data_IF_626881907146
#
_entry.id   IF_626881907146
#
_cell.length_a   1.000
_cell.length_b   1.000
_cell.length_c   1.000
_cell.angle_alpha   90.00
_cell.angle_beta   90.00
_cell.angle_gamma   90.00
#
_symmetry.space_group_name_H-M   'P 1'
#
loop_
_entity.id
_entity.type
_entity.pdbx_description
1 polymer ?
#
# COMPACT_ATOMS: atom_id res chain seq x y z
N UNK A 1 -21.45 20.18 -5.02
CA UNK A 1 -20.53 19.25 -5.28
C UNK A 1 -20.72 18.51 -4.24
N UNK A 2 -21.59 17.18 -4.57
CA UNK A 2 -22.13 16.30 -3.28
C UNK A 2 -20.86 14.83 -3.53
N UNK A 3 -20.08 15.36 -2.72
CA UNK A 3 -18.85 14.68 -2.52
C UNK A 3 -19.28 12.95 -1.44
N UNK A 4 -18.57 12.01 -1.80
CA UNK A 4 -19.14 10.98 -1.18
C UNK A 4 -18.76 11.41 0.13
N UNK A 5 -19.01 10.87 1.13
CA UNK A 5 -19.31 10.66 2.99
C UNK A 5 -18.88 9.00 3.15
N UNK A 6 -18.00 9.62 4.46
CA UNK A 6 -18.13 8.23 5.44
C UNK A 6 -18.22 9.02 6.72
N UNK A 7 -18.88 7.81 7.87
CA UNK A 7 -19.12 8.28 9.32
C UNK A 7 -18.10 7.89 10.00
N UNK A 8 -17.41 8.88 10.73
CA UNK A 8 -16.49 8.94 12.06
C UNK A 8 -16.89 9.26 13.28
N UNK A 9 -17.32 8.53 14.11
CA UNK A 9 -18.08 8.28 15.24
C UNK A 9 -19.60 9.18 15.43
N UNK A 10 -19.90 8.57 14.55
CA UNK A 10 -21.17 9.38 13.82
C UNK A 10 -21.50 10.69 12.59
N UNK A 11 -20.12 11.27 12.85
CA UNK A 11 -19.90 12.40 11.93
C UNK A 11 -19.75 11.97 10.49
N UNK A 12 -20.40 13.08 9.94
CA UNK A 12 -20.30 13.03 8.64
C UNK A 12 -19.20 13.54 7.75
N UNK A 13 -18.32 12.78 7.11
CA UNK A 13 -16.94 13.04 6.69
C UNK A 13 -16.83 13.15 5.28
N UNK A 14 -16.84 14.13 4.67
CA UNK A 14 -16.55 13.92 2.75
C UNK A 14 -15.35 13.79 2.30
N UNK A 15 -15.01 13.24 1.67
CA UNK A 15 -13.78 12.57 1.43
C UNK A 15 -13.71 12.86 -0.42
N UNK A 16 -12.79 12.81 -1.13
CA UNK A 16 -12.14 12.65 -2.85
C UNK A 16 -11.91 11.74 -3.03
N UNK A 17 -12.40 10.85 -3.98
CA UNK A 17 -11.93 10.05 -4.78
C UNK A 17 -10.61 9.70 -4.42
N UNK A 18 -10.57 8.12 -4.22
CA UNK A 18 -8.70 7.94 -3.52
C UNK A 18 -8.27 8.34 -2.97
N UNK A 19 -8.69 9.08 -1.84
CA UNK A 19 -8.33 9.48 -0.62
C UNK A 19 -8.16 8.07 0.46
N UNK A 20 -7.29 7.92 1.13
CA UNK A 20 -7.10 7.25 2.55
C UNK A 20 -8.23 7.44 3.68
N UNK A 21 -8.86 7.11 4.59
CA UNK A 21 -9.36 7.24 6.00
C UNK A 21 -8.91 8.28 6.77
N UNK A 22 -7.26 7.74 6.38
CA UNK A 22 -6.77 8.94 7.13
C UNK A 22 -6.21 10.16 6.59
N UNK A 23 -6.51 10.67 5.61
CA UNK A 23 -6.02 11.60 4.51
C UNK A 23 -7.72 12.39 4.73
N UNK A 24 -8.64 11.26 4.46
CA UNK A 24 -10.14 12.67 4.94
C UNK A 24 -10.29 13.23 6.65
N UNK A 25 -9.62 12.29 7.48
CA UNK A 25 -9.86 12.23 8.72
C UNK A 25 -8.86 13.84 8.89
N UNK A 26 -7.39 13.44 8.44
CA UNK A 26 -6.78 14.91 8.36
C UNK A 26 -6.71 16.07 8.27
N UNK A 27 -7.99 16.31 6.48
CA UNK A 27 -8.73 17.22 6.47
C UNK A 27 -9.57 18.10 7.09
N UNK A 28 -10.54 17.15 8.04
CA UNK A 28 -11.32 17.72 8.93
C UNK A 28 -11.01 17.80 10.35
N UNK A 29 -9.15 17.74 10.03
CA UNK A 29 -8.91 18.22 11.53
C UNK A 29 -8.73 17.19 12.57
N UNK A 30 -8.82 16.34 12.54
CA UNK A 30 -9.29 14.96 12.85
C UNK A 30 -7.53 14.27 13.32
N UNK A 31 -6.68 14.64 14.14
CA UNK A 31 -5.44 14.02 13.82
C UNK A 31 -5.02 13.02 14.99
N UNK A 32 -6.03 12.73 16.14
CA UNK A 32 -5.86 11.59 16.70
C UNK A 32 -7.04 10.86 16.58
N UNK A 33 -6.99 9.54 16.72
CA UNK A 33 -8.35 8.05 16.38
C UNK A 33 -8.53 7.08 17.67
N UNK A 34 -8.03 7.65 19.14
CA UNK A 34 -8.40 7.39 20.02
C UNK A 34 -7.10 6.93 20.78
N UNK A 35 -7.54 6.54 21.89
CA UNK A 35 -6.03 5.88 23.43
C UNK A 35 -6.07 4.88 22.19
N UNK A 36 -4.30 4.84 22.62
CA UNK A 36 -3.21 3.83 21.79
C UNK A 36 -2.92 3.18 23.46
N UNK A 37 -1.86 1.87 23.02
CA UNK A 37 -1.79 0.54 24.15
C UNK A 37 -1.02 1.18 25.53
N UNK A 38 -0.33 2.44 25.35
CA UNK A 38 0.39 3.26 26.33
C UNK A 38 -0.90 3.91 27.00
N UNK A 39 -1.95 4.44 26.39
CA UNK A 39 -2.67 5.89 27.37
C UNK A 39 -1.76 7.22 26.09
N UNK A 40 -1.43 6.83 25.01
CA UNK A 40 -0.90 7.61 24.11
C UNK A 40 -2.05 7.92 22.87
N UNK A 41 -1.97 8.88 22.70
CA UNK A 41 -3.02 9.23 21.21
C UNK A 41 -2.67 8.59 20.00
N UNK A 42 -3.58 7.56 19.59
CA UNK A 42 -3.76 6.84 18.11
C UNK A 42 -3.31 8.43 17.50
N UNK A 43 -2.09 8.19 16.14
CA UNK A 43 -2.35 9.45 15.32
C UNK A 43 -1.54 8.72 14.03
N UNK A 44 -1.65 9.29 13.03
CA UNK A 44 -0.65 8.77 11.65
C UNK A 44 0.51 9.19 11.73
N UNK A 45 1.24 8.42 11.86
CA UNK A 45 2.65 8.56 12.08
C UNK A 45 3.50 8.43 10.75
N UNK A 46 3.98 6.87 10.67
CA UNK A 46 4.57 6.36 9.37
C UNK A 46 3.93 6.53 7.99
N UNK A 47 2.79 7.03 7.99
CA UNK A 47 2.07 7.32 6.91
C UNK A 47 1.54 5.43 5.62
N UNK A 48 2.61 4.67 6.23
CA UNK A 48 2.65 3.43 5.52
C UNK A 48 2.05 2.09 6.00
N UNK A 49 1.41 2.63 7.20
CA UNK A 49 0.57 1.06 8.14
C UNK A 49 1.91 0.62 8.93
N UNK A 50 3.20 0.78 9.17
CA UNK A 50 4.07 0.43 9.87
C UNK A 50 4.00 -0.05 11.43
N UNK A 51 3.87 1.80 12.07
CA UNK A 51 3.66 2.10 13.03
C UNK A 51 2.34 1.46 14.25
N UNK A 52 1.31 1.12 13.17
CA UNK A 52 0.31 0.97 13.72
C UNK A 52 -0.51 1.58 14.67
N UNK A 53 0.04 3.12 14.32
CA UNK A 53 -0.88 3.95 15.38
C UNK A 53 -2.02 4.98 14.86
N UNK A 54 -1.77 4.28 13.62
CA UNK A 54 -3.25 4.86 12.51
C UNK A 54 -4.34 3.50 12.96
N UNK A 55 -4.37 2.52 13.09
CA UNK A 55 -5.30 1.87 13.37
C UNK A 55 -6.94 2.42 13.69
N UNK A 56 -7.83 2.14 12.89
CA UNK A 56 -8.52 2.45 13.02
C UNK A 56 -9.68 1.17 12.75
N UNK A 57 -11.43 1.03 13.10
CA UNK A 57 -11.93 0.40 12.92
C UNK A 57 -12.83 0.56 11.42
N UNK A 58 -13.18 -0.56 10.04
CA UNK A 58 -13.55 -0.04 9.12
C UNK A 58 -14.83 -1.04 8.70
N UNK A 59 -15.89 -1.42 8.79
CA UNK A 59 -16.61 -2.31 8.68
C UNK A 59 -15.94 -3.73 9.64
N UNK A 60 -16.42 -3.71 10.89
CA UNK A 60 -15.96 -4.38 12.08
C UNK A 60 -14.63 -5.11 11.98
N UNK A 61 -13.79 -4.20 11.18
CA UNK A 61 -12.36 -5.04 10.72
C UNK A 61 -11.02 -3.61 11.50
N UNK A 62 -10.22 -4.32 12.01
CA UNK A 62 -8.82 -3.11 12.38
C UNK A 62 -8.33 -3.15 10.90
N UNK A 63 -8.08 -2.02 10.60
CA UNK A 63 -7.17 -1.09 9.25
C UNK A 63 -6.67 -0.38 9.62
N UNK A 64 -5.33 -0.23 9.10
CA UNK A 64 -4.21 0.83 8.63
C UNK A 64 -5.35 2.25 7.95
N UNK A 65 -5.55 3.13 9.13
CA UNK A 65 -6.23 4.80 8.01
C UNK A 65 -5.54 4.91 7.17
N UNK A 66 -4.40 5.14 7.32
CA UNK A 66 -3.34 5.77 5.84
C UNK A 66 -2.91 4.74 5.14
N UNK A 67 -3.43 3.69 4.77
CA UNK A 67 -3.43 2.72 3.65
C UNK A 67 -4.94 2.41 3.24
N UNK A 68 -5.76 2.77 4.34
CA UNK A 68 -7.17 1.88 3.54
C UNK A 68 -8.07 3.33 2.75
N UNK A 69 -8.49 3.06 1.60
CA UNK A 69 -9.16 3.85 0.64
C UNK A 69 -10.42 4.05 1.95
N UNK A 70 -10.89 5.38 1.83
CA UNK A 70 -12.07 6.18 2.24
C UNK A 70 -13.21 5.28 1.84
N UNK A 71 -13.91 4.32 2.71
CA UNK A 71 -14.95 3.57 2.02
C UNK A 71 -16.47 4.65 1.46
N UNK A 72 -16.43 4.63 0.44
CA UNK A 72 -18.36 4.91 -0.13
C UNK A 72 -19.52 4.46 0.82
N UNK A 73 -19.71 5.09 1.58
CA UNK A 73 -21.26 4.51 1.95
C UNK A 73 -22.23 3.88 1.02
N UNK A 74 -21.91 3.04 0.21
CA UNK A 74 -22.81 2.36 -0.24
C UNK A 74 -22.75 0.56 -0.32
N UNK A 75 -23.58 0.05 -0.21
CA UNK A 75 -24.10 -1.58 0.50
C UNK A 75 -22.95 -2.24 -0.50
N UNK A 76 -21.99 -3.12 0.39
CA UNK A 76 -21.61 -4.65 -0.32
C UNK A 76 -21.22 -4.47 -1.71
N UNK A 77 -20.00 -3.85 -2.21
CA UNK A 77 -19.44 -4.53 -3.42
C UNK A 77 -18.77 -5.54 -3.12
N UNK A 78 -19.10 -6.71 -3.51
CA UNK A 78 -18.37 -8.12 -3.71
C UNK A 78 -17.68 -7.39 -4.63
N UNK A 79 -16.09 -8.16 -4.32
CA UNK A 79 -15.03 -7.86 -4.75
C UNK A 79 -14.93 -8.79 -5.84
N UNK A 80 -16.05 -8.59 -6.81
CA UNK A 80 -15.67 -9.07 -8.17
C UNK A 80 -13.77 -9.08 -8.43
N UNK A 81 -13.29 -9.45 -7.98
CA UNK A 81 -11.45 -9.92 -8.52
C UNK A 81 -12.11 -10.61 -8.93
N UNK A 82 -12.53 -10.93 -10.42
CA UNK A 82 -12.06 -11.82 -11.85
C UNK A 82 -11.23 -13.17 -11.08
N UNK A 83 -12.00 -14.27 -10.81
CA UNK A 83 -11.46 -15.25 -10.72
C UNK A 83 -10.56 -15.77 -11.11
N UNK A 84 -9.41 -15.37 -11.88
CA UNK A 84 -8.64 -16.33 -12.38
C UNK A 84 -7.89 -16.89 -11.77
N UNK A 85 -9.03 -18.43 -11.48
CA UNK A 85 -8.13 -19.47 -11.47
C UNK A 85 -7.05 -19.61 -12.86
N UNK A 86 -5.91 -18.78 -12.75
CA UNK A 86 -5.02 -19.33 -13.38
C UNK A 86 -4.09 -21.20 -13.22
N UNK A 87 -4.55 -21.83 -13.78
CA UNK A 87 -3.52 -22.84 -12.94
C UNK A 87 -2.26 -22.64 -13.19
N UNK A 88 -1.48 -22.51 -12.13
CA UNK A 88 -0.06 -21.79 -12.03
C UNK A 88 0.73 -22.65 -12.60
N UNK A 89 1.43 -22.54 -13.57
CA UNK A 89 2.99 -22.94 -14.54
C UNK A 89 3.73 -22.75 -13.84
N UNK A 90 5.15 -23.50 -13.59
CA UNK A 90 6.37 -23.30 -13.05
C UNK A 90 7.25 -22.81 -12.94
N UNK A 91 6.56 -21.30 -13.90
CA UNK A 91 8.06 -20.73 -14.59
C UNK A 91 7.21 -19.19 -14.48
N UNK A 92 7.03 -18.66 -13.42
CA UNK A 92 6.56 -16.71 -12.91
C UNK A 92 7.44 -16.52 -12.38
N UNK A 93 8.15 -15.58 -12.77
CA UNK A 93 9.15 -14.52 -11.46
C UNK A 93 8.41 -13.58 -10.83
N UNK A 94 8.36 -13.74 -9.28
CA UNK A 94 7.43 -13.13 -8.75
C UNK A 94 8.11 -11.69 -7.99
N UNK A 95 7.66 -10.91 -8.34
CA UNK A 95 8.44 -9.21 -7.80
C UNK A 95 7.70 -8.68 -7.30
N UNK A 96 8.07 -8.38 -5.46
CA UNK A 96 7.78 -8.15 -4.51
C UNK A 96 8.15 -6.67 -4.37
N UNK A 97 6.87 -5.90 -4.55
CA UNK A 97 7.02 -4.30 -4.63
C UNK A 97 7.06 -3.78 -5.77
N UNK A 98 5.94 -2.85 -6.36
CA UNK A 98 5.65 -2.01 -7.15
C UNK A 98 5.87 -0.88 -7.04
N UNK A 99 7.17 -0.58 -6.38
CA UNK A 99 8.22 0.93 -6.12
C UNK A 99 8.92 0.93 -7.30
N UNK A 100 9.40 1.92 -7.55
CA UNK A 100 10.54 2.33 -8.43
C UNK A 100 11.33 1.17 -8.88
N UNK A 101 12.14 0.55 -7.71
CA UNK A 101 12.83 -0.38 -7.97
C UNK A 101 12.68 -1.88 -8.46
N UNK A 102 11.14 -2.37 -8.18
CA UNK A 102 10.44 -3.11 -8.33
C UNK A 102 9.65 -3.27 -10.15
N UNK A 103 9.51 -2.01 -10.27
CA UNK A 103 8.57 -2.00 -11.80
C UNK A 103 9.58 -1.83 -12.92
N UNK A 104 10.90 -1.69 -12.15
CA UNK A 104 12.29 -1.83 -13.15
C UNK A 104 12.81 -2.68 -13.07
N UNK A 105 12.74 -4.14 -12.17
CA UNK A 105 12.81 -5.35 -12.26
C UNK A 105 12.10 -6.33 -13.57
N UNK A 106 10.80 -5.35 -12.86
CA UNK A 106 9.89 -6.46 -13.82
C UNK A 106 9.97 -5.72 -15.46
N UNK A 107 10.21 -4.53 -15.54
CA UNK A 107 10.14 -4.24 -17.21
C UNK A 107 11.78 -4.80 -17.92
N UNK A 108 12.69 -5.00 -17.04
CA UNK A 108 13.82 -5.80 -17.17
C UNK A 108 13.62 -7.49 -17.59
N UNK A 109 12.95 -7.63 -16.87
CA UNK A 109 12.21 -9.56 -16.38
C UNK A 109 11.49 -9.66 -17.84
N UNK A 110 10.94 -8.34 -18.36
CA UNK A 110 9.77 -8.71 -19.51
C UNK A 110 10.32 -8.78 -20.77
N UNK A 111 11.03 -7.73 -20.75
CA UNK A 111 11.84 -7.45 -22.09
C UNK A 111 12.73 -8.49 -21.94
N UNK A 112 13.30 -9.83 -21.33
CA UNK A 112 13.80 -10.80 -21.42
C UNK A 112 12.81 -12.02 -21.74
N UNK A 113 11.84 -11.92 -22.06
CA UNK A 113 10.65 -12.93 -22.15
C UNK A 113 9.76 -13.50 -21.00
N UNK A 114 10.90 -13.04 -19.64
CA UNK A 114 10.14 -13.78 -18.63
C UNK A 114 8.87 -13.48 -18.55
N UNK A 115 8.15 -14.45 -17.91
CA UNK A 115 6.36 -14.33 -17.19
C UNK A 115 6.65 -13.51 -15.82
N UNK A 116 6.60 -12.53 -15.33
CA UNK A 116 6.68 -11.60 -14.32
C UNK A 116 4.85 -11.65 -13.38
N UNK A 117 4.82 -11.40 -12.32
CA UNK A 117 3.73 -11.10 -11.67
C UNK A 117 4.69 -10.01 -10.37
N UNK A 118 3.95 -8.91 -10.52
CA UNK A 118 4.49 -7.92 -9.86
C UNK A 118 3.08 -7.74 -8.51
N UNK A 119 3.70 -8.19 -6.99
CA UNK A 119 2.41 -7.49 -6.19
C UNK A 119 3.03 -6.69 -5.49
N UNK A 120 1.85 -5.85 -4.89
CA UNK A 120 2.53 -4.84 -3.79
C UNK A 120 1.10 -4.39 -2.95
N UNK A 121 1.09 -4.34 -2.14
CA UNK A 121 0.15 -3.96 -0.64
C UNK A 121 -0.34 -2.98 -1.11
N UNK A 122 -0.37 -1.70 -1.69
CA UNK A 122 -0.70 -0.58 -1.76
C UNK A 122 -1.54 -0.90 -2.89
N UNK A 123 -2.52 0.08 -3.16
CA UNK A 123 -3.69 -0.18 -4.00
C UNK A 123 -3.42 0.10 -5.70
N UNK A 124 -1.83 0.75 -5.60
CA UNK A 124 -1.61 1.08 -6.80
C UNK A 124 0.43 1.07 -7.09
N UNK A 125 0.66 1.07 -7.96
CA UNK A 125 1.68 1.13 -8.11
C UNK A 125 2.71 2.57 -7.82
N UNK A 126 3.94 2.42 -7.51
CA UNK A 126 4.73 4.16 -7.52
C UNK A 126 5.26 3.99 -6.08
N UNK A 127 5.00 3.14 -5.34
CA UNK A 127 5.67 3.11 -3.22
C UNK A 127 6.13 4.37 -2.82
N UNK A 128 7.35 5.03 -2.89
CA UNK A 128 8.38 5.80 -2.07
C UNK A 128 7.84 7.05 -3.08
N UNK A 129 7.61 6.86 -4.63
CA UNK A 129 7.61 8.19 -5.58
C UNK A 129 6.49 8.51 -5.50
N UNK A 130 5.68 8.86 -5.20
CA UNK A 130 4.34 9.49 -4.16
C UNK A 130 4.47 10.20 -3.11
N UNK A 131 5.65 9.59 -1.91
CA UNK A 131 5.77 10.41 -0.89
C UNK A 131 6.34 12.40 -1.53
N UNK A 132 5.04 13.10 -0.64
CA UNK A 132 5.47 14.64 -0.90
C UNK A 132 6.56 15.00 0.27
N UNK A 133 7.50 16.29 -0.11
CA UNK A 133 7.85 16.63 0.75
C UNK A 133 7.23 17.66 1.77
N UNK A 134 7.68 18.09 3.19
CA UNK A 134 6.40 18.52 3.90
C UNK A 134 6.98 19.79 3.23
N UNK A 135 5.71 20.87 3.72
CA UNK A 135 5.64 22.19 3.43
C UNK A 135 7.08 23.08 4.52
N UNK A 136 7.49 23.89 3.34
CA UNK A 136 9.07 24.22 3.68
C UNK A 136 10.52 23.51 3.20
N UNK A 137 10.02 22.58 2.77
CA UNK A 137 11.26 21.93 2.87
C UNK A 137 11.40 21.25 1.39
N UNK A 138 12.87 21.45 0.76
CA UNK A 138 13.08 20.73 -0.51
C UNK A 138 13.36 19.50 -0.48
N UNK A 139 12.35 18.88 -1.86
CA UNK A 139 12.45 17.28 -1.79
C UNK A 139 14.28 17.17 -1.72
N UNK A 140 14.44 16.09 -1.15
CA UNK A 140 16.15 15.80 -1.29
C UNK A 140 16.51 14.98 -2.80
N UNK A 141 15.33 14.53 -3.43
CA UNK A 141 15.31 13.82 -4.26
C UNK A 141 13.99 13.92 -5.06
N UNK A 142 14.28 14.03 -6.61
CA UNK A 142 12.47 13.61 -7.23
C UNK A 142 13.05 12.77 -8.47
N UNK A 143 12.01 11.34 -8.03
CA UNK A 143 12.15 10.52 -9.30
C UNK A 143 10.72 10.65 -10.09
N UNK A 144 10.13 12.17 -9.66
CA UNK A 144 8.62 11.90 -10.91
C UNK A 144 8.63 11.59 -12.43
N UNK A 145 9.98 12.40 -13.07
CA UNK A 145 10.14 11.65 -14.46
C UNK A 145 10.51 10.57 -15.03
N UNK A 146 11.28 10.03 -13.92
CA UNK A 146 12.08 9.13 -14.26
C UNK A 146 10.79 7.55 -14.23
N UNK A 147 9.93 8.13 -13.30
CA UNK A 147 8.41 6.77 -12.70
C UNK A 147 7.74 7.26 -14.04
N UNK A 148 7.16 8.08 -14.49
CA UNK A 148 6.39 8.31 -15.11
C UNK A 148 7.05 7.85 -16.95
N UNK A 149 8.19 7.71 -17.05
CA UNK A 149 8.74 6.91 -18.11
C UNK A 149 8.69 5.24 -18.15
N UNK A 150 9.02 4.95 -16.69
CA UNK A 150 9.15 3.61 -16.63
C UNK A 150 7.73 3.15 -16.62
N UNK A 151 6.63 3.19 -15.57
CA UNK A 151 5.27 3.07 -15.75
C UNK A 151 4.53 2.89 -16.75
N UNK A 152 4.69 4.18 -17.98
CA UNK A 152 4.64 4.06 -19.23
C UNK A 152 4.83 2.92 -19.99
N UNK A 153 6.00 2.53 -19.96
CA UNK A 153 6.89 1.48 -20.42
C UNK A 153 6.74 0.16 -20.11
N UNK A 154 6.18 0.21 -18.35
CA UNK A 154 5.65 -1.24 -18.23
C UNK A 154 4.19 -1.50 -18.42
N UNK A 155 3.43 -0.23 -18.31
CA UNK A 155 2.04 -0.49 -19.07
C UNK A 155 2.05 -1.24 -20.41
N UNK A 156 3.35 -1.12 -21.57
CA UNK A 156 3.46 -1.98 -23.00
C UNK A 156 4.03 -2.73 -22.81
N UNK A 157 4.26 -3.37 -21.91
CA UNK A 157 4.42 -4.93 -21.64
C UNK A 157 3.53 -6.10 -21.01
N UNK A 158 4.30 -7.28 -21.28
CA UNK A 158 2.88 -7.87 -20.17
C UNK A 158 3.57 -8.49 -19.18
N UNK A 159 3.30 -7.71 -17.94
CA UNK A 159 3.25 -7.79 -17.00
C UNK A 159 2.23 -8.36 -16.26
N UNK A 160 1.90 -9.29 -15.81
CA UNK A 160 0.64 -9.54 -14.57
C UNK A 160 1.35 -8.68 -13.34
N UNK A 161 -0.32 -7.85 -12.33
CA UNK A 161 -0.18 -7.08 -11.57
C UNK A 161 -0.92 -7.45 -10.30
N UNK A 162 -0.85 -7.66 -9.32
CA UNK A 162 -1.56 -7.81 -8.51
C UNK A 162 -1.08 -7.07 -6.97
N UNK A 163 -2.47 -5.63 -7.18
CA UNK A 163 -2.28 -4.81 -6.09
C UNK A 163 -2.94 -5.65 -4.42
N UNK A 164 -3.65 -4.70 -3.40
CA UNK A 164 -3.54 -5.33 -2.35
C UNK A 164 -3.23 -6.42 -1.61
N UNK A 165 -1.98 -7.03 -2.17
CA UNK A 165 -1.55 -8.22 -1.89
C UNK A 165 -0.27 -8.15 -0.83
N UNK A 166 -0.42 -9.12 -0.10
CA UNK A 166 0.80 -9.06 1.17
C UNK A 166 1.80 -10.43 0.77
N UNK A 167 3.16 -9.89 0.30
CA UNK A 167 4.03 -11.09 0.65
C UNK A 167 4.11 -11.47 2.30
N UNK A 168 3.39 -12.60 2.60
CA UNK A 168 3.94 -12.70 3.90
C UNK A 168 5.32 -13.58 4.21
N UNK A 169 5.96 -14.28 3.28
CA UNK A 169 7.39 -15.51 3.06
C UNK A 169 7.31 -16.27 2.33
N UNK A 170 8.21 -16.81 2.37
CA UNK A 170 8.55 -17.86 1.67
C UNK A 170 8.81 -19.36 2.57
N UNK A 171 8.36 -20.61 2.33
CA UNK A 171 8.72 -21.87 2.97
C UNK A 171 10.39 -22.25 2.43
N UNK A 172 10.77 -23.05 3.51
CA UNK A 172 12.41 -23.77 3.02
C UNK A 172 12.29 -24.34 1.65
N UNK A 173 10.94 -24.35 1.21
CA UNK A 173 10.72 -25.17 -0.36
C UNK A 173 10.80 -24.11 -0.97
N UNK A 174 10.90 -22.76 -0.82
CA UNK A 174 10.52 -21.52 -1.90
C UNK A 174 8.83 -21.37 -2.46
N UNK A 175 8.34 -22.35 -1.54
CA UNK A 175 6.42 -21.87 -1.83
C UNK A 175 6.39 -20.13 -1.19
N UNK A 176 5.69 -19.17 -1.95
CA UNK A 176 5.21 -18.17 -1.27
C UNK A 176 4.01 -18.05 -0.94
N UNK A 177 3.99 -17.20 0.67
CA UNK A 177 2.59 -17.20 1.10
C UNK A 177 2.24 -15.56 0.63
N UNK A 178 1.29 -15.56 -0.37
CA UNK A 178 0.89 -14.42 -0.44
C UNK A 178 -0.51 -14.56 0.08
N UNK A 179 -0.78 -12.98 0.85
CA UNK A 179 -2.19 -12.68 1.79
C UNK A 179 -2.94 -11.35 1.19
N UNK A 180 -3.84 -11.33 1.50
CA UNK A 180 -4.87 -10.07 0.78
C UNK A 180 -6.78 -10.07 1.60
N UNK A 181 -7.41 -10.60 0.29
CA UNK A 181 -8.68 -10.88 1.05
C UNK A 181 -8.93 -12.04 0.95
N UNK A 182 -8.07 -13.04 0.07
CA UNK A 182 -7.68 -14.64 0.06
C UNK A 182 -6.12 -14.68 0.22
N UNK A 183 -5.89 -15.48 0.89
CA UNK A 183 -4.12 -16.09 1.31
C UNK A 183 -4.37 -17.08 -0.03
N UNK A 184 -3.05 -17.40 -0.67
CA UNK A 184 -2.81 -17.85 -2.00
C UNK A 184 -1.14 -18.47 -1.51
N UNK A 185 -0.91 -19.46 -2.11
CA UNK A 185 0.37 -20.13 -2.43
C UNK A 185 1.04 -20.33 -3.32
N UNK A 186 2.16 -19.79 -3.75
CA UNK A 186 2.45 -20.25 -4.89
C UNK A 186 4.16 -20.28 -4.90
N UNK A 187 4.64 -20.89 -5.69
CA UNK A 187 5.80 -21.78 -6.32
C UNK A 187 6.12 -20.40 -7.01
N UNK A 188 7.19 -20.05 -7.13
CA UNK A 188 7.62 -18.93 -8.40
C UNK A 188 8.82 -19.64 -8.51
N UNK A 189 9.44 -19.09 -9.94
CA UNK A 189 10.67 -19.79 -10.48
C UNK A 189 12.02 -18.86 -9.73
N UNK A 190 11.67 -17.67 -9.47
CA UNK A 190 12.33 -16.75 -8.61
C UNK A 190 11.64 -15.64 -8.15
N UNK A 191 12.44 -15.06 -6.92
CA UNK A 191 11.91 -14.12 -6.83
C UNK A 191 12.66 -12.66 -6.36
N UNK A 192 12.31 -11.48 -6.62
CA UNK A 192 12.61 -10.12 -6.42
C UNK A 192 12.38 -9.54 -5.57
N UNK A 193 12.94 -9.16 -4.69
CA UNK A 193 12.59 -8.62 -3.47
C UNK A 193 12.97 -6.61 -3.21
N UNK A 194 12.09 -6.68 -3.96
CA UNK A 194 11.96 -4.72 -4.03
C UNK A 194 10.70 -3.99 -2.93
N UNK A 195 11.22 -4.10 -1.79
CA UNK A 195 10.45 -4.17 -0.69
C UNK A 195 10.31 -2.80 -0.12
N UNK A 196 11.26 -1.77 -0.88
CA UNK A 196 12.09 -0.17 -0.28
C UNK A 196 12.45 -0.67 1.04
N UNK A 197 12.79 0.62 1.67
CA UNK A 197 13.15 0.56 2.87
C UNK A 197 12.12 1.57 4.03
N UNK A 198 12.66 1.56 5.16
CA UNK A 198 11.75 2.47 6.51
C UNK A 198 12.69 2.83 7.03
N UNK A 199 12.03 4.22 7.63
CA UNK A 199 12.53 5.61 8.08
C UNK A 199 12.74 4.54 9.44
N UNK A 200 14.16 4.93 10.39
CA UNK A 200 14.19 4.31 11.69
C UNK A 200 13.85 5.34 12.48
N UNK A 201 13.18 5.12 13.42
CA UNK A 201 12.46 5.80 14.33
C UNK A 201 13.16 5.81 15.83
N UNK A 202 13.83 6.75 15.85
CA UNK A 202 14.83 6.83 17.60
C UNK A 202 13.82 7.13 18.42
N UNK A 203 14.01 6.54 19.71
CA UNK A 203 13.48 6.85 20.77
C UNK A 203 13.86 7.77 21.14
N UNK A 204 13.01 8.97 21.50
CA UNK A 204 13.19 10.33 22.14
C UNK A 204 12.78 9.91 23.55
N UNK A 205 13.24 10.96 24.73
CA UNK A 205 13.21 11.01 25.65
C UNK A 205 11.48 11.11 25.86
N UNK A 206 11.17 10.31 27.23
CA UNK A 206 9.64 9.93 27.12
C UNK A 206 8.83 11.15 27.34
N UNK A 207 7.79 11.02 26.82
CA UNK A 207 6.66 12.06 26.98
C UNK A 207 6.63 13.00 25.76
N UNK A 208 7.63 13.54 25.10
CA UNK A 208 7.23 14.35 23.78
C UNK A 208 6.51 13.66 22.82
N UNK A 209 5.96 13.63 22.09
CA UNK A 209 5.57 14.00 20.54
C UNK A 209 6.20 15.31 20.39
N UNK A 210 7.23 15.48 19.17
CA UNK A 210 7.40 16.55 19.14
C UNK A 210 6.10 17.32 18.75
N UNK A 211 5.86 18.71 18.89
CA UNK A 211 4.92 19.53 18.51
C UNK A 211 4.95 19.97 17.06
#
# INVERSE_FOLDING_TARGET
MSGDIFYWRGQPLPFAPGESVAHALGRAGIAEFGPGPTGTARAVFCGIGQCQMCLVEVAGRSAEACLTPAPRVCASRRNTAARRRSAMTEREILVVGAGLAGVGAAVELARAGQRVLVIDRAPRAGGAVHRQPLPGRAAISSHAARWDRLIAEAEALPIDWAFETRFAGLDHGGTALLGGGVNRLMRPAAVVLALGAREAVRPGPAGRCPA
#
